data_IF_032110534741
#
_entry.id   IF_032110534741
#
_cell.length_a   1.000
_cell.length_b   1.000
_cell.length_c   1.000
_cell.angle_alpha   90.00
_cell.angle_beta   90.00
_cell.angle_gamma   90.00
#
_symmetry.space_group_name_H-M   'P 1'
#
loop_
_entity.id
_entity.type
_entity.pdbx_description
1 polymer ?
#
# COMPACT_ATOMS: atom_id res chain seq x y z
N UNK A 1 16.45 1.48 7.20
CA UNK A 1 15.48 0.67 7.27
C UNK A 1 14.43 0.95 6.22
N UNK A 2 13.51 2.26 6.36
CA UNK A 2 13.10 2.32 5.40
C UNK A 2 12.72 2.20 3.82
N UNK A 3 14.30 2.47 3.45
CA UNK A 3 14.45 2.35 1.61
C UNK A 3 14.33 0.88 1.62
N UNK A 4 14.39 -0.20 2.48
CA UNK A 4 14.61 -1.22 2.51
C UNK A 4 13.18 -2.08 2.22
N UNK A 5 12.14 -1.65 3.15
CA UNK A 5 10.39 -1.63 3.06
C UNK A 5 10.12 -1.17 1.80
N UNK A 6 10.59 0.03 1.26
CA UNK A 6 10.24 0.26 0.46
C UNK A 6 10.13 -0.12 -1.09
N UNK A 7 11.93 -0.69 -0.93
CA UNK A 7 12.39 -1.71 -2.13
C UNK A 7 11.49 -3.13 -1.72
N UNK A 8 10.85 -4.12 -0.90
CA UNK A 8 10.04 -5.06 -0.56
C UNK A 8 8.70 -4.72 -1.47
N UNK A 9 8.13 -3.26 -1.16
CA UNK A 9 6.83 -2.97 -1.88
C UNK A 9 7.18 -2.87 -3.64
N UNK A 10 8.12 -2.15 -4.16
CA UNK A 10 8.24 -1.90 -5.23
C UNK A 10 8.84 -3.00 -5.92
N UNK A 11 9.69 -3.90 -5.76
CA UNK A 11 10.71 -5.20 -6.59
C UNK A 11 9.57 -6.60 -5.78
N UNK A 12 9.46 -6.54 -4.99
CA UNK A 12 8.74 -8.17 -4.55
C UNK A 12 7.04 -8.12 -4.44
N UNK A 13 6.38 -6.65 -4.40
CA UNK A 13 5.16 -6.21 -4.52
C UNK A 13 4.23 -6.82 -3.50
N UNK A 14 5.25 -6.81 -2.42
CA UNK A 14 4.80 -7.68 -1.21
C UNK A 14 3.81 -6.10 -0.20
N UNK A 15 2.76 -5.77 -0.46
CA UNK A 15 1.81 -5.10 -0.23
C UNK A 15 1.48 -5.10 1.24
N UNK A 16 0.97 -6.95 1.73
CA UNK A 16 0.63 -7.40 3.15
C UNK A 16 1.59 -7.02 4.22
N UNK A 17 1.28 -6.23 5.34
CA UNK A 17 2.00 -5.64 6.86
C UNK A 17 2.95 -7.42 7.25
N UNK A 18 1.84 -8.08 7.58
CA UNK A 18 2.72 -9.40 7.76
C UNK A 18 4.28 -10.12 7.22
N UNK A 19 3.53 -9.97 5.84
CA UNK A 19 4.84 -10.70 5.06
C UNK A 19 6.17 -9.41 5.03
N UNK A 20 5.64 -8.43 5.27
CA UNK A 20 6.68 -6.92 5.23
C UNK A 20 7.48 -7.13 6.60
N UNK A 21 6.59 -7.25 7.57
CA UNK A 21 7.42 -7.24 8.95
C UNK A 21 8.26 -9.02 8.75
N UNK A 22 7.81 -10.31 8.56
CA UNK A 22 8.01 -11.34 8.14
C UNK A 22 9.82 -11.09 7.67
N UNK A 23 9.42 -10.78 6.37
CA UNK A 23 11.29 -10.45 5.91
C UNK A 23 11.89 -9.40 6.55
N UNK A 24 11.37 -8.40 6.91
CA UNK A 24 12.35 -7.68 7.15
C UNK A 24 12.93 -8.15 8.97
N UNK A 25 12.36 -9.32 9.49
CA UNK A 25 12.31 -9.78 10.89
C UNK A 25 11.98 -8.33 11.99
N UNK A 26 10.64 -7.89 11.75
CA UNK A 26 10.66 -6.63 12.62
C UNK A 26 9.15 -6.94 13.44
N UNK A 27 9.19 -6.70 14.44
CA UNK A 27 8.22 -6.69 15.28
C UNK A 27 6.34 -5.74 14.17
N UNK A 28 5.64 -6.16 14.41
CA UNK A 28 4.88 -5.49 13.57
C UNK A 28 5.00 -4.01 14.06
N UNK A 29 4.32 -3.58 15.37
CA UNK A 29 4.13 -2.23 16.09
C UNK A 29 5.41 -1.46 15.31
N UNK A 30 6.49 -1.81 15.43
CA UNK A 30 7.59 -1.61 15.23
C UNK A 30 8.07 -1.50 13.36
N UNK A 31 7.08 -2.09 12.56
CA UNK A 31 6.88 -2.19 10.68
C UNK A 31 5.97 -0.65 11.38
N UNK A 32 4.91 -0.97 12.00
CA UNK A 32 3.63 -0.07 11.51
C UNK A 32 3.86 1.41 11.77
N UNK A 33 5.07 1.83 12.88
CA UNK A 33 5.47 3.17 13.13
C UNK A 33 6.36 3.46 11.85
N UNK A 34 7.19 2.43 11.40
CA UNK A 34 8.13 2.98 9.98
C UNK A 34 7.48 3.16 8.79
N UNK A 35 5.96 2.27 8.98
CA UNK A 35 4.84 2.91 7.66
C UNK A 35 4.40 4.30 7.93
N UNK A 36 4.03 4.41 9.02
CA UNK A 36 3.55 5.82 9.58
C UNK A 36 5.03 7.03 8.72
N UNK A 37 5.94 6.75 9.07
CA UNK A 37 6.82 7.58 8.66
C UNK A 37 7.05 7.68 7.48
N UNK A 38 6.65 6.62 6.74
CA UNK A 38 6.83 7.10 4.92
C UNK A 38 5.62 7.46 4.56
N UNK A 39 4.58 7.15 5.17
CA UNK A 39 2.93 8.09 4.49
C UNK A 39 3.15 9.56 5.28
N UNK A 40 3.62 10.08 6.58
CA UNK A 40 3.29 11.33 6.82
C UNK A 40 5.19 11.83 5.64
N UNK A 41 5.78 11.09 5.30
CA UNK A 41 6.83 12.20 4.39
C UNK A 41 6.59 12.04 2.99
N UNK A 42 5.13 11.09 2.82
CA UNK A 42 5.03 11.19 1.15
C UNK A 42 5.35 9.63 0.40
N UNK A 43 6.45 9.19 1.22
CA UNK A 43 6.92 7.85 0.20
C UNK A 43 5.81 7.19 -0.01
N UNK A 44 5.05 6.42 1.06
CA UNK A 44 3.47 5.35 0.92
C UNK A 44 2.78 6.58 0.73
N UNK A 45 1.37 5.77 0.09
CA UNK A 45 0.30 6.34 -0.39
C UNK A 45 -0.52 5.17 0.13
N UNK A 46 -1.74 5.10 0.84
CA UNK A 46 -2.97 4.39 0.78
C UNK A 46 -3.28 4.49 -0.52
N UNK A 47 -3.55 2.85 -1.05
CA UNK A 47 -4.42 2.64 -2.24
C UNK A 47 -5.72 2.72 -1.58
N UNK A 48 -6.46 3.79 -1.64
CA UNK A 48 -8.21 3.36 -1.31
C UNK A 48 -8.36 3.49 -3.29
N UNK A 49 -8.65 2.00 -3.00
CA UNK A 49 -9.67 1.79 -4.61
C UNK A 49 -10.91 2.77 -3.91
N UNK A 50 -11.22 3.51 -4.16
CA UNK A 50 -12.11 5.21 -4.37
C UNK A 50 -12.96 4.00 -5.37
N UNK A 51 -13.18 2.92 -5.21
CA UNK A 51 -15.22 2.67 -5.64
C UNK A 51 -16.02 3.96 -4.71
N UNK A 52 -16.17 4.58 -5.41
CA UNK A 52 -16.79 6.10 -4.96
C UNK A 52 -18.11 5.30 -4.82
N UNK A 53 -18.86 5.01 -3.60
CA UNK A 53 -20.46 4.90 -4.28
C UNK A 53 -21.31 5.24 -4.29
N UNK A 54 -20.85 6.67 -4.76
CA UNK A 54 -21.05 7.45 -5.38
C UNK A 54 -21.21 8.18 -6.98
N UNK A 55 -20.25 7.66 -7.42
CA UNK A 55 -20.40 7.20 -8.83
C UNK A 55 -20.66 5.71 -9.71
N UNK A 56 -22.33 5.68 -9.75
CA UNK A 56 -23.34 4.92 -10.26
C UNK A 56 -22.38 4.84 -11.89
N UNK A 57 -21.85 4.62 -11.92
CA UNK A 57 -20.72 3.72 -13.41
C UNK A 57 -22.30 3.16 -14.00
N UNK A 58 -23.17 3.64 -15.10
CA UNK A 58 -24.07 3.20 -15.69
C UNK A 58 -24.06 1.97 -16.77
N UNK A 59 -22.53 2.03 -17.29
CA UNK A 59 -21.69 1.29 -18.05
C UNK A 59 -21.04 0.38 -17.89
N UNK A 60 -20.24 0.20 -16.26
CA UNK A 60 -19.29 -0.59 -16.25
C UNK A 60 -20.06 -2.06 -15.17
N UNK A 61 -19.67 -3.12 -16.46
CA UNK A 61 -20.24 -4.28 -16.31
C UNK A 61 -19.42 -5.25 -15.31
N UNK A 62 -18.43 -4.69 -14.16
CA UNK A 62 -17.89 -5.26 -13.41
C UNK A 62 -18.60 -5.00 -12.07
N UNK A 63 -19.59 -4.23 -12.04
CA UNK A 63 -19.78 -3.38 -10.75
C UNK A 63 -20.48 -4.62 -9.51
N UNK A 64 -20.24 -5.58 -9.90
CA UNK A 64 -20.84 -6.80 -8.91
C UNK A 64 -19.16 -7.16 -8.53
N UNK A 65 -18.69 -6.82 -8.88
CA UNK A 65 -16.92 -7.59 -8.66
C UNK A 65 -16.61 -5.78 -7.47
N UNK A 66 -16.58 -5.21 -7.73
CA UNK A 66 -16.66 -4.24 -6.94
C UNK A 66 -16.65 -4.08 -5.58
N UNK A 67 -18.37 -4.76 -5.55
CA UNK A 67 -18.96 -4.53 -4.19
C UNK A 67 -18.91 -5.71 -3.25
N UNK A 68 -17.59 -7.10 -3.89
CA UNK A 68 -17.42 -7.67 -3.02
C UNK A 68 -16.01 -7.23 -2.15
N UNK A 69 -15.04 -6.64 -3.28
CA UNK A 69 -14.02 -5.95 -2.59
C UNK A 69 -14.21 -5.48 -1.08
N UNK A 70 -14.93 -5.88 -0.32
CA UNK A 70 -15.04 -5.45 1.06
C UNK A 70 -14.34 -5.85 1.66
N UNK A 71 -13.23 -6.93 1.92
CA UNK A 71 -12.09 -7.25 2.70
C UNK A 71 -10.91 -5.88 1.86
N UNK A 72 -10.86 -5.33 2.95
CA UNK A 72 -10.22 -3.98 3.04
C UNK A 72 -8.49 -4.57 3.06
N UNK A 73 -7.69 -4.81 2.11
CA UNK A 73 -6.53 -4.95 2.26
C UNK A 73 -6.03 -3.56 1.75
N UNK A 74 -5.42 -3.16 3.17
CA UNK A 74 -4.97 -1.98 2.28
C UNK A 74 -3.52 -1.93 1.68
N UNK A 75 -3.58 -2.04 0.71
CA UNK A 75 -2.24 -2.29 0.08
C UNK A 75 -2.00 -0.53 0.02
N UNK A 76 -0.39 -0.93 -0.30
CA UNK A 76 0.69 0.02 0.40
C UNK A 76 1.27 0.59 -1.53
N UNK A 77 1.23 1.71 -1.86
CA UNK A 77 1.77 2.08 -3.03
C UNK A 77 2.73 3.05 -2.78
N UNK A 78 4.37 2.44 -3.31
CA UNK A 78 5.33 3.74 -3.42
C UNK A 78 4.48 4.87 -4.51
N UNK A 79 5.23 6.11 -3.55
CA UNK A 79 5.28 7.08 -4.46
C UNK A 79 6.14 7.09 -5.49
N UNK A 80 6.25 8.67 -6.92
CA UNK A 80 7.33 8.72 -7.50
C UNK A 80 8.66 9.33 -6.33
N UNK A 81 8.42 9.91 -5.56
CA UNK A 81 9.26 10.83 -4.44
C UNK A 81 9.95 9.29 -3.70
N UNK A 82 9.11 8.34 -3.18
CA UNK A 82 9.51 6.86 -2.59
C UNK A 82 10.39 6.40 -3.37
N UNK A 83 10.34 6.09 -4.50
CA UNK A 83 11.09 5.65 -5.89
C UNK A 83 12.53 6.01 -5.75
N UNK A 84 12.32 7.54 -6.12
CA UNK A 84 13.32 8.43 -6.15
C UNK A 84 14.32 8.44 -4.17
N UNK A 85 13.90 8.02 -3.37
CA UNK A 85 14.17 7.92 -1.75
C UNK A 85 15.05 6.46 -2.28
N UNK A 86 14.47 5.22 -3.04
CA UNK A 86 14.96 3.71 -2.97
C UNK A 86 15.96 4.11 -3.94
N UNK A 87 16.66 4.76 -5.29
CA UNK A 87 17.50 5.12 -5.89
C UNK A 87 18.49 5.89 -5.62
N UNK A 88 18.39 6.58 -4.38
CA UNK A 88 19.22 8.11 -3.77
C UNK A 88 20.14 7.08 -3.33
#
# INVERSE_FOLDING_TARGET
MLKRILRLILEEKVAHKKEIAKKMGVQMSALEDMLDILLENGYLRFGKCECNPEVSCPTCPMAEACHQKKMVAQEYYVTESGERFVKS
#
